data_IF_970015493674
#
_entry.id   IF_970015493674
#
_cell.length_a   1.000
_cell.length_b   1.000
_cell.length_c   1.000
_cell.angle_alpha   90.00
_cell.angle_beta   90.00
_cell.angle_gamma   90.00
#
_symmetry.space_group_name_H-M   'P 1'
#
loop_
_entity.id
_entity.type
_entity.pdbx_description
1 polymer ?
#
# COMPACT_ATOMS: atom_id res chain seq x y z
N UNK A 1 -12.87 -10.18 15.77
CA UNK A 1 -12.97 -8.99 15.33
C UNK A 1 -12.30 -9.58 13.72
N UNK A 2 -12.91 -8.71 12.68
CA UNK A 2 -12.81 -9.10 11.26
C UNK A 2 -11.82 -8.19 11.14
N UNK A 3 -11.00 -8.61 11.18
CA UNK A 3 -9.38 -8.05 10.11
C UNK A 3 -9.44 -7.03 9.24
N UNK A 4 -9.45 -5.87 8.85
CA UNK A 4 -9.68 -5.26 7.37
C UNK A 4 -8.93 -5.93 6.68
N UNK A 5 -9.33 -5.85 5.63
CA UNK A 5 -8.14 -6.71 4.27
C UNK A 5 -8.27 -5.85 2.91
N UNK A 6 -7.22 -5.04 2.91
CA UNK A 6 -6.64 -4.47 1.89
C UNK A 6 -6.18 -4.96 0.94
N UNK A 7 -6.64 -4.41 -0.48
CA UNK A 7 -5.39 -5.30 -1.45
C UNK A 7 -5.08 -4.37 -2.32
N UNK A 8 -3.58 -4.14 -2.83
CA UNK A 8 -3.34 -3.36 -3.67
C UNK A 8 -3.77 -3.40 -5.19
N UNK A 9 -4.27 -2.31 -5.95
CA UNK A 9 -5.00 -1.94 -7.03
C UNK A 9 -4.48 -2.12 -8.56
N UNK A 10 -3.40 -3.17 -8.95
CA UNK A 10 -1.97 -3.03 -9.68
C UNK A 10 -2.40 -2.50 -10.56
N UNK A 11 -3.25 -2.00 -11.45
CA UNK A 11 -3.37 -0.84 -12.28
C UNK A 11 -3.31 0.64 -12.19
N UNK A 12 -3.28 0.88 -10.33
CA UNK A 12 -2.97 1.76 -9.79
C UNK A 12 -1.55 2.70 -9.86
N UNK A 13 -1.01 1.23 -9.32
CA UNK A 13 0.45 1.54 -9.25
C UNK A 13 1.67 2.42 -10.30
N UNK A 14 1.98 3.02 -10.00
CA UNK A 14 3.12 3.93 -10.58
C UNK A 14 4.51 4.21 -9.99
N UNK A 15 5.35 3.97 -10.96
CA UNK A 15 6.78 3.96 -10.15
C UNK A 15 7.06 5.66 -11.02
N UNK A 16 7.45 6.17 -9.57
CA UNK A 16 8.50 7.93 -9.54
C UNK A 16 9.49 8.30 -8.32
N UNK A 17 10.28 8.52 -9.34
CA UNK A 17 11.77 8.91 -8.27
C UNK A 17 12.06 8.04 -7.41
N UNK A 18 11.81 6.36 -7.69
CA UNK A 18 12.00 5.64 -7.14
C UNK A 18 10.90 5.55 -6.39
N UNK A 19 9.91 5.51 -5.97
CA UNK A 19 9.24 5.17 -5.11
C UNK A 19 7.86 5.03 -6.16
N UNK A 20 7.19 3.27 -5.10
CA UNK A 20 5.71 3.25 -5.96
C UNK A 20 4.79 3.90 -5.08
N UNK A 21 3.57 4.88 -5.77
CA UNK A 21 2.56 5.01 -5.47
C UNK A 21 1.21 4.23 -5.72
N UNK A 22 0.55 4.11 -5.25
CA UNK A 22 -0.58 3.50 -5.97
C UNK A 22 -1.89 3.30 -4.70
N UNK A 23 -3.37 2.62 -5.33
CA UNK A 23 -4.15 2.49 -4.12
C UNK A 23 -4.68 0.92 -3.56
N UNK A 24 -4.54 0.88 -2.29
CA UNK A 24 -4.98 0.00 -1.34
C UNK A 24 -6.33 -0.46 -1.39
N UNK A 25 -7.41 -0.22 -1.69
CA UNK A 25 -8.30 -0.66 -1.62
C UNK A 25 -9.30 0.52 -1.56
N UNK A 26 -10.31 0.41 -0.69
CA UNK A 26 -11.33 1.83 0.03
C UNK A 26 -11.34 2.06 1.02
N UNK A 27 -11.22 3.01 2.35
CA UNK A 27 -11.63 3.12 3.25
C UNK A 27 -12.65 4.13 3.97
N UNK A 28 -13.19 3.80 4.23
CA UNK A 28 -14.86 5.34 4.80
C UNK A 28 -15.31 5.17 3.26
N UNK A 29 -15.35 4.68 2.67
CA UNK A 29 -15.41 5.52 1.04
C UNK A 29 -14.77 5.98 0.47
N UNK A 30 -13.85 5.99 0.80
CA UNK A 30 -12.39 6.77 -0.18
C UNK A 30 -11.49 5.80 -0.60
N UNK A 31 -10.62 6.28 -1.57
CA UNK A 31 -9.38 5.41 -1.80
C UNK A 31 -8.75 5.59 -0.56
N UNK A 32 -7.58 4.17 -0.56
CA UNK A 32 -6.42 4.53 0.26
C UNK A 32 -5.43 4.72 -0.36
N UNK A 33 -4.59 5.97 -0.23
CA UNK A 33 -3.19 5.96 -1.23
C UNK A 33 -2.08 5.47 -0.22
N UNK A 34 -1.45 4.60 -0.49
CA UNK A 34 0.06 4.48 -0.35
C UNK A 34 1.13 5.04 -1.40
N UNK A 35 2.23 5.59 -0.55
CA UNK A 35 3.16 5.32 -1.13
C UNK A 35 4.77 4.58 -0.57
N UNK A 36 5.50 3.99 -1.32
CA UNK A 36 6.20 2.91 -0.93
C UNK A 36 7.91 2.96 -1.52
N UNK A 37 8.94 3.04 -0.64
CA UNK A 37 10.34 3.00 -1.39
C UNK A 37 10.58 1.64 -1.29
N UNK A 38 10.45 0.38 -2.55
CA UNK A 38 10.97 -0.91 -2.34
C UNK A 38 11.94 -1.47 -2.07
N UNK A 39 13.08 -0.17 -1.76
CA UNK A 39 14.39 -0.77 -1.53
C UNK A 39 14.74 -0.54 0.13
N UNK A 40 13.99 0.43 0.88
CA UNK A 40 14.13 0.65 2.22
C UNK A 40 12.50 0.05 3.15
N UNK A 41 11.58 -0.30 2.25
CA UNK A 41 10.56 -0.87 2.28
C UNK A 41 9.60 -0.03 3.52
N UNK A 42 10.09 1.77 3.37
CA UNK A 42 9.03 2.52 4.04
C UNK A 42 8.05 3.19 3.34
N UNK A 43 6.95 2.72 4.04
CA UNK A 43 5.46 3.32 3.29
C UNK A 43 4.88 4.18 4.29
N UNK A 44 4.97 5.04 3.84
CA UNK A 44 4.09 6.30 3.73
C UNK A 44 2.73 6.70 3.40
N UNK A 45 2.08 6.87 4.39
CA UNK A 45 0.06 7.07 4.19
C UNK A 45 0.09 8.30 4.68
N UNK A 46 -0.77 9.35 4.43
CA UNK A 46 -1.93 10.28 5.28
C UNK A 46 -2.19 9.71 6.50
N UNK A 47 -1.58 11.07 7.33
CA UNK A 47 -2.49 10.32 9.10
C UNK A 47 -3.47 10.29 9.35
N UNK A 48 -4.43 10.80 8.26
CA UNK A 48 -5.57 10.37 8.72
C UNK A 48 -5.79 8.45 8.42
N UNK A 49 -5.20 7.63 8.01
CA UNK A 49 -4.87 6.24 7.60
C UNK A 49 -3.84 5.15 8.29
N UNK A 50 -3.99 6.59 9.34
CA UNK A 50 -2.75 5.41 10.50
C UNK A 50 -3.67 4.45 11.24
N UNK A 51 -4.81 4.61 11.57
CA UNK A 51 -5.84 3.41 12.08
C UNK A 51 -6.32 2.24 11.18
N UNK A 52 -6.15 2.25 10.20
CA UNK A 52 -5.70 1.48 9.33
C UNK A 52 -4.17 1.06 8.65
N UNK A 53 -3.13 1.75 8.81
CA UNK A 53 -1.58 1.42 8.46
C UNK A 53 -1.23 -0.26 8.63
N UNK A 54 -1.58 -0.99 9.89
CA UNK A 54 -1.32 -2.54 9.89
C UNK A 54 -1.97 -3.18 8.78
N UNK A 55 -2.74 -2.92 8.12
CA UNK A 55 -3.59 -3.57 6.79
C UNK A 55 -3.45 -3.05 5.41
N UNK A 56 -2.84 -1.75 5.07
CA UNK A 56 -2.01 -1.14 4.27
C UNK A 56 -0.67 -1.53 4.15
N UNK A 57 0.07 -2.10 4.94
CA UNK A 57 1.92 -2.41 5.50
C UNK A 57 1.84 -3.95 4.90
N UNK A 58 0.28 -4.80 5.42
CA UNK A 58 0.15 -6.20 4.65
C UNK A 58 0.08 -6.48 3.47
N UNK A 59 -0.79 -5.68 2.45
CA UNK A 59 -1.47 -5.36 1.54
C UNK A 59 -0.34 -5.07 0.48
N UNK A 60 0.34 -3.51 0.79
CA UNK A 60 1.42 -3.25 0.22
C UNK A 60 3.02 -4.78 -0.15
N UNK A 61 3.05 -4.95 1.32
CA UNK A 61 4.16 -6.15 0.86
C UNK A 61 4.17 -7.19 0.78
N UNK A 62 2.09 -7.66 0.39
CA UNK A 62 1.90 -8.95 -0.03
C UNK A 62 1.83 -8.53 -1.27
N UNK A 63 1.62 -7.67 -1.97
CA UNK A 63 1.76 -7.17 -3.73
C UNK A 63 2.87 -6.96 -3.78
N UNK A 64 4.01 -6.36 -3.54
CA UNK A 64 5.41 -6.51 -3.72
C UNK A 64 6.38 -8.02 -3.76
N UNK A 65 6.08 -8.60 -2.91
CA UNK A 65 6.55 -10.05 -2.28
C UNK A 65 5.74 -11.02 -3.96
N UNK A 66 4.69 -10.97 -4.04
CA UNK A 66 3.90 -11.62 -5.22
C UNK A 66 4.51 -10.92 -6.84
N UNK A 67 4.68 -9.69 -6.69
CA UNK A 67 5.03 -9.00 -8.00
C UNK A 67 6.73 -8.87 -8.35
N UNK A 68 7.18 -9.46 -7.29
CA UNK A 68 8.95 -9.87 -7.12
C UNK A 68 9.31 -8.36 -6.89
N UNK A 69 8.81 -7.25 -6.67
CA UNK A 69 9.44 -5.89 -6.26
C UNK A 69 10.40 -5.70 -5.13
N UNK A 70 10.18 -6.97 -4.17
CA UNK A 70 10.94 -6.98 -2.97
C UNK A 70 12.18 -8.10 -3.26
N UNK A 71 13.39 -7.60 -2.88
CA UNK A 71 14.62 -7.68 -3.46
C UNK A 71 15.48 -8.13 -1.97
#
# INVERSE_FOLDING_TARGET
MDTLKLEVVPESVQETNGYLHGICGTWAGKPVPFMCQPQTMDIMIPESLEPIYPAIEEAVVRYLRETGRMR
#
